data_IF_446065113597
#
_entry.id   IF_446065113597
#
_cell.length_a   1.000
_cell.length_b   1.000
_cell.length_c   1.000
_cell.angle_alpha   90.00
_cell.angle_beta   90.00
_cell.angle_gamma   90.00
#
_symmetry.space_group_name_H-M   'P 1'
#
loop_
_entity.id
_entity.type
_entity.pdbx_description
1 polymer ?
2 non-polymer ?
3 non-polymer ?
4 water ?
#
# COMPACT_ATOMS: atom_id res chain seq x y z
N UNK A 1 4.19 6.86 -25.47
CA UNK A 1 3.32 7.32 -24.35
C UNK A 1 3.22 8.84 -24.30
N UNK A 2 2.05 9.37 -23.91
CA UNK A 2 1.92 10.80 -23.64
C UNK A 2 2.72 11.16 -22.39
N UNK A 3 2.89 12.46 -22.14
CA UNK A 3 3.33 12.95 -20.84
C UNK A 3 2.51 12.29 -19.72
N UNK A 4 3.12 12.08 -18.54
CA UNK A 4 2.39 11.41 -17.44
C UNK A 4 1.01 11.98 -17.13
N UNK A 5 0.90 13.31 -17.00
CA UNK A 5 -0.41 13.95 -16.73
C UNK A 5 -1.40 13.75 -17.89
N UNK A 6 -0.88 13.81 -19.11
CA UNK A 6 -1.61 13.51 -20.35
C UNK A 6 -2.20 12.09 -20.29
N UNK A 7 -1.37 11.12 -19.89
CA UNK A 7 -1.78 9.72 -19.76
C UNK A 7 -2.80 9.53 -18.64
N UNK A 8 -2.57 10.19 -17.50
CA UNK A 8 -3.50 10.12 -16.38
C UNK A 8 -4.89 10.64 -16.77
N UNK A 9 -4.95 11.78 -17.44
CA UNK A 9 -6.21 12.28 -17.97
C UNK A 9 -6.91 11.28 -18.90
N UNK A 10 -6.14 10.72 -19.84
CA UNK A 10 -6.65 9.69 -20.76
C UNK A 10 -7.21 8.49 -19.99
N UNK A 11 -6.49 8.06 -18.96
CA UNK A 11 -6.95 6.95 -18.13
C UNK A 11 -8.31 7.25 -17.48
N UNK A 12 -8.48 8.45 -16.94
CA UNK A 12 -9.76 8.87 -16.34
C UNK A 12 -10.91 8.77 -17.32
N UNK A 13 -10.73 9.38 -18.49
CA UNK A 13 -11.78 9.41 -19.50
C UNK A 13 -12.10 8.01 -20.02
N UNK A 14 -11.07 7.17 -20.13
CA UNK A 14 -11.26 5.82 -20.66
C UNK A 14 -11.94 4.90 -19.63
N UNK A 15 -11.56 5.06 -18.36
CA UNK A 15 -12.10 4.23 -17.28
C UNK A 15 -13.47 4.71 -16.82
N UNK A 16 -13.81 5.96 -17.14
CA UNK A 16 -14.98 6.63 -16.57
C UNK A 16 -14.95 6.53 -15.05
N UNK A 17 -13.78 6.85 -14.49
CA UNK A 17 -13.58 6.81 -13.06
C UNK A 17 -12.54 7.82 -12.67
N UNK A 18 -12.36 8.00 -11.36
CA UNK A 18 -11.42 8.96 -10.83
C UNK A 18 -10.05 8.32 -10.59
N UNK A 19 -8.99 9.01 -11.03
CA UNK A 19 -7.60 8.59 -10.78
C UNK A 19 -6.97 9.59 -9.81
N UNK A 20 -6.17 9.08 -8.87
CA UNK A 20 -5.37 9.96 -8.02
C UNK A 20 -3.93 9.47 -8.09
N UNK A 21 -2.99 10.40 -8.20
CA UNK A 21 -1.59 10.03 -8.39
C UNK A 21 -0.61 11.01 -7.77
N UNK A 22 0.47 10.48 -7.20
CA UNK A 22 1.63 11.28 -6.86
C UNK A 22 2.91 10.55 -7.23
N UNK A 23 3.88 11.31 -7.73
CA UNK A 23 5.25 10.85 -7.88
C UNK A 23 6.09 11.77 -7.01
N UNK A 24 6.77 11.17 -6.04
CA UNK A 24 7.54 11.90 -5.04
C UNK A 24 8.98 11.41 -5.01
N UNK A 25 9.94 12.33 -4.88
CA UNK A 25 11.34 11.97 -4.72
C UNK A 25 11.52 11.34 -3.34
N UNK A 26 12.08 10.12 -3.30
CA UNK A 26 12.21 9.41 -2.03
C UNK A 26 13.16 10.12 -1.07
N UNK A 27 14.29 10.58 -1.60
CA UNK A 27 15.33 11.27 -0.82
C UNK A 27 14.82 12.57 -0.17
N UNK A 28 14.14 13.43 -0.94
CA UNK A 28 13.81 14.76 -0.43
C UNK A 28 12.36 14.98 -0.06
N UNK A 29 11.47 14.12 -0.58
CA UNK A 29 10.04 14.34 -0.41
C UNK A 29 9.40 15.32 -1.39
N UNK A 30 10.20 15.83 -2.32
CA UNK A 30 9.69 16.75 -3.36
C UNK A 30 8.61 16.06 -4.19
N UNK A 31 7.52 16.78 -4.45
CA UNK A 31 6.45 16.29 -5.29
C UNK A 31 6.74 16.64 -6.74
N UNK A 32 6.86 15.61 -7.57
CA UNK A 32 7.26 15.80 -8.97
C UNK A 32 6.07 15.86 -9.93
N UNK A 33 5.16 14.90 -9.80
CA UNK A 33 3.94 14.84 -10.59
C UNK A 33 2.80 14.62 -9.61
N UNK A 34 1.68 15.28 -9.84
CA UNK A 34 0.55 15.23 -8.92
C UNK A 34 -0.75 15.37 -9.68
N UNK A 35 -1.71 14.52 -9.34
CA UNK A 35 -3.06 14.59 -9.93
C UNK A 35 -4.08 14.16 -8.88
N UNK A 36 -5.02 15.05 -8.56
CA UNK A 36 -6.03 14.81 -7.51
C UNK A 36 -5.34 14.33 -6.23
N UNK A 37 -4.19 14.94 -5.95
CA UNK A 37 -3.32 14.46 -4.86
C UNK A 37 -3.95 14.68 -3.49
N UNK A 38 -4.91 15.60 -3.42
CA UNK A 38 -5.60 15.92 -2.18
C UNK A 38 -7.01 15.36 -2.12
N UNK A 39 -7.36 14.53 -3.10
CA UNK A 39 -8.68 13.88 -3.10
C UNK A 39 -8.62 12.50 -2.43
N UNK A 40 -9.75 12.07 -1.87
CA UNK A 40 -9.82 10.81 -1.10
C UNK A 40 -10.05 9.58 -1.96
N UNK A 41 -9.34 8.52 -1.61
CA UNK A 41 -9.46 7.23 -2.29
C UNK A 41 -9.41 6.13 -1.25
N UNK A 42 -10.22 5.07 -1.44
CA UNK A 42 -10.13 3.91 -0.54
C UNK A 42 -8.71 3.29 -0.58
N UNK A 43 -8.16 2.98 0.59
CA UNK A 43 -6.82 2.39 0.66
C UNK A 43 -6.77 0.94 0.21
N UNK A 44 -7.81 0.17 0.52
CA UNK A 44 -7.77 -1.28 0.29
C UNK A 44 -6.49 -1.83 0.94
N UNK A 45 -5.89 -2.88 0.38
CA UNK A 45 -4.73 -3.47 1.01
C UNK A 45 -3.49 -2.59 1.05
N UNK A 46 -3.50 -1.44 0.39
CA UNK A 46 -2.35 -0.55 0.55
C UNK A 46 -2.20 -0.11 2.02
N UNK A 47 -3.29 -0.17 2.78
CA UNK A 47 -3.26 0.17 4.22
C UNK A 47 -2.30 -0.73 4.98
N UNK A 48 -2.08 -1.94 4.47
CA UNK A 48 -1.23 -2.93 5.14
C UNK A 48 0.22 -2.49 5.31
N UNK A 49 0.70 -1.58 4.47
CA UNK A 49 2.04 -1.03 4.69
C UNK A 49 2.06 -0.16 5.95
N UNK A 50 1.05 0.70 6.13
CA UNK A 50 0.92 1.52 7.33
C UNK A 50 0.74 0.64 8.58
N UNK A 51 -0.11 -0.38 8.45
CA UNK A 51 -0.30 -1.34 9.52
C UNK A 51 1.02 -1.97 9.99
N UNK A 52 1.80 -2.46 9.04
CA UNK A 52 3.06 -3.09 9.41
C UNK A 52 4.06 -2.08 9.99
N UNK A 53 3.97 -0.82 9.57
CA UNK A 53 4.74 0.24 10.20
C UNK A 53 4.39 0.40 11.67
N UNK A 54 3.10 0.37 11.99
CA UNK A 54 2.65 0.49 13.38
C UNK A 54 3.14 -0.69 14.22
N UNK A 55 3.11 -1.90 13.65
CA UNK A 55 3.67 -3.09 14.28
C UNK A 55 5.16 -2.92 14.56
N UNK A 56 5.91 -2.47 13.56
CA UNK A 56 7.33 -2.24 13.71
C UNK A 56 7.65 -1.20 14.80
N UNK A 57 6.81 -0.16 14.90
CA UNK A 57 6.97 0.83 15.96
C UNK A 57 6.83 0.19 17.33
N UNK A 58 5.88 -0.75 17.48
CA UNK A 58 5.72 -1.47 18.75
C UNK A 58 6.96 -2.31 19.06
N UNK A 59 7.52 -2.95 18.02
CA UNK A 59 8.75 -3.74 18.15
C UNK A 59 9.91 -2.87 18.67
N UNK A 60 10.10 -1.71 18.03
CA UNK A 60 11.12 -0.75 18.41
C UNK A 60 11.00 -0.31 19.87
N UNK A 61 9.75 -0.13 20.31
CA UNK A 61 9.46 0.39 21.66
C UNK A 61 9.50 -0.72 22.72
N UNK A 62 9.76 -1.95 22.28
CA UNK A 62 9.79 -3.11 23.15
C UNK A 62 8.43 -3.65 23.54
N UNK A 63 7.39 -3.23 22.84
CA UNK A 63 6.02 -3.67 23.14
C UNK A 63 5.57 -4.87 22.29
N UNK A 64 6.47 -5.33 21.42
CA UNK A 64 6.15 -6.39 20.47
C UNK A 64 7.43 -7.07 20.02
N UNK A 65 7.30 -8.31 19.56
CA UNK A 65 8.38 -9.03 18.90
C UNK A 65 7.89 -9.66 17.62
N UNK A 66 8.66 -9.51 16.55
CA UNK A 66 8.36 -10.19 15.30
C UNK A 66 8.36 -11.71 15.44
N UNK A 67 9.09 -12.20 16.44
CA UNK A 67 9.17 -13.63 16.67
C UNK A 67 7.94 -14.21 17.34
N UNK A 68 7.16 -13.36 18.00
CA UNK A 68 6.04 -13.80 18.81
C UNK A 68 5.02 -14.57 17.98
N UNK A 69 4.76 -15.81 18.39
CA UNK A 69 3.81 -16.65 17.67
C UNK A 69 2.38 -16.36 18.10
N UNK A 70 1.53 -16.07 17.11
CA UNK A 70 0.12 -15.83 17.34
C UNK A 70 -0.68 -17.06 16.93
N UNK A 71 -1.49 -17.57 17.85
CA UNK A 71 -2.40 -18.65 17.53
C UNK A 71 -3.80 -18.07 17.38
N UNK A 72 -4.54 -18.58 16.40
CA UNK A 72 -5.84 -18.03 16.07
C UNK A 72 -6.79 -19.16 15.71
N UNK A 73 -8.06 -18.83 15.59
CA UNK A 73 -9.11 -19.81 15.32
C UNK A 73 -9.73 -19.60 13.95
N UNK A 74 -10.35 -20.66 13.45
CA UNK A 74 -11.02 -20.62 12.16
C UNK A 74 -12.09 -19.55 12.10
N UNK A 75 -12.77 -19.32 13.24
CA UNK A 75 -13.82 -18.30 13.32
C UNK A 75 -13.28 -16.87 13.19
N UNK A 76 -11.97 -16.70 13.37
CA UNK A 76 -11.32 -15.40 13.20
C UNK A 76 -11.03 -15.08 11.73
N UNK A 77 -11.08 -16.09 10.87
CA UNK A 77 -10.71 -15.91 9.47
C UNK A 77 -11.76 -15.16 8.66
N UNK A 78 -11.28 -14.27 7.79
CA UNK A 78 -12.14 -13.59 6.84
C UNK A 78 -11.76 -14.01 5.41
N UNK A 79 -12.52 -13.49 4.45
CA UNK A 79 -12.34 -13.72 3.03
C UNK A 79 -10.93 -13.37 2.53
N UNK A 80 -10.29 -14.35 1.90
CA UNK A 80 -8.93 -14.27 1.31
C UNK A 80 -7.82 -14.32 2.34
N UNK A 81 -7.46 -15.54 2.68
CA UNK A 81 -6.50 -15.82 3.73
C UNK A 81 -5.57 -16.94 3.27
N UNK A 82 -4.86 -16.72 2.15
CA UNK A 82 -4.10 -17.79 1.49
C UNK A 82 -3.02 -18.41 2.35
N UNK A 83 -2.45 -17.61 3.27
CA UNK A 83 -1.39 -18.09 4.15
C UNK A 83 -1.95 -18.47 5.51
N UNK A 84 -2.76 -17.58 6.10
CA UNK A 84 -3.26 -17.78 7.46
C UNK A 84 -4.15 -19.01 7.57
N UNK A 85 -4.89 -19.34 6.51
CA UNK A 85 -5.77 -20.51 6.59
C UNK A 85 -4.95 -21.79 6.77
N UNK A 86 -3.68 -21.73 6.39
CA UNK A 86 -2.81 -22.91 6.47
C UNK A 86 -2.22 -23.19 7.87
N UNK A 87 -2.43 -22.29 8.81
CA UNK A 87 -1.72 -22.35 10.10
C UNK A 87 -2.63 -22.27 11.32
N UNK A 88 -3.81 -22.88 11.22
CA UNK A 88 -4.72 -22.95 12.34
C UNK A 88 -4.15 -23.78 13.48
N UNK A 89 -3.39 -24.81 13.13
CA UNK A 89 -2.79 -25.70 14.12
C UNK A 89 -1.57 -25.07 14.79
N UNK A 90 -0.65 -24.55 13.98
CA UNK A 90 0.67 -24.14 14.49
C UNK A 90 0.87 -22.63 14.66
N UNK A 91 -0.08 -21.85 14.17
CA UNK A 91 -0.01 -20.39 14.27
C UNK A 91 1.02 -19.75 13.36
N UNK A 92 1.18 -18.44 13.52
CA UNK A 92 2.12 -17.65 12.75
C UNK A 92 2.76 -16.61 13.65
N UNK A 93 4.04 -16.35 13.41
CA UNK A 93 4.71 -15.26 14.10
C UNK A 93 4.17 -13.91 13.61
N UNK A 94 4.30 -12.89 14.46
CA UNK A 94 3.97 -11.52 14.10
C UNK A 94 4.65 -11.13 12.78
N UNK A 95 5.94 -11.45 12.65
CA UNK A 95 6.68 -11.18 11.42
C UNK A 95 6.11 -11.90 10.20
N UNK A 96 5.74 -13.18 10.39
CA UNK A 96 5.12 -13.97 9.33
C UNK A 96 3.79 -13.38 8.91
N UNK A 97 3.04 -12.88 9.90
CA UNK A 97 1.75 -12.26 9.65
C UNK A 97 1.93 -10.99 8.84
N UNK A 98 2.96 -10.21 9.17
CA UNK A 98 3.31 -9.02 8.40
C UNK A 98 3.67 -9.37 6.98
N UNK A 99 4.53 -10.37 6.79
CA UNK A 99 4.88 -10.80 5.44
C UNK A 99 3.65 -11.27 4.66
N UNK A 100 2.78 -12.05 5.30
CA UNK A 100 1.58 -12.53 4.60
C UNK A 100 0.64 -11.38 4.21
N UNK A 101 0.50 -10.41 5.11
CA UNK A 101 -0.29 -9.22 4.84
C UNK A 101 0.25 -8.45 3.61
N UNK A 102 1.54 -8.09 3.64
CA UNK A 102 2.12 -7.27 2.56
C UNK A 102 2.34 -8.06 1.27
N UNK A 103 2.96 -9.23 1.36
CA UNK A 103 3.36 -9.94 0.17
C UNK A 103 2.26 -10.79 -0.47
N UNK A 104 1.20 -11.09 0.28
CA UNK A 104 0.14 -12.00 -0.20
C UNK A 104 -1.27 -11.42 -0.09
N UNK A 105 -1.36 -10.21 0.47
CA UNK A 105 -2.66 -9.55 0.71
C UNK A 105 -3.57 -10.44 1.56
N UNK A 106 -2.98 -11.10 2.56
CA UNK A 106 -3.71 -11.99 3.44
C UNK A 106 -4.55 -11.16 4.40
N UNK A 107 -5.87 -11.24 4.24
CA UNK A 107 -6.80 -10.37 4.94
C UNK A 107 -6.93 -10.70 6.42
N UNK A 108 -6.88 -11.98 6.74
CA UNK A 108 -6.96 -12.41 8.13
C UNK A 108 -5.68 -12.06 8.86
N UNK A 109 -4.55 -12.18 8.17
CA UNK A 109 -3.27 -11.79 8.76
C UNK A 109 -3.32 -10.31 9.13
N UNK A 110 -3.88 -9.51 8.23
CA UNK A 110 -3.99 -8.08 8.47
C UNK A 110 -4.88 -7.79 9.68
N UNK A 111 -6.01 -8.49 9.79
CA UNK A 111 -6.88 -8.32 10.95
C UNK A 111 -6.24 -8.69 12.27
N UNK A 112 -5.47 -9.78 12.27
CA UNK A 112 -4.71 -10.20 13.45
C UNK A 112 -3.71 -9.14 13.89
N UNK A 113 -2.97 -8.57 12.92
CA UNK A 113 -2.07 -7.47 13.23
C UNK A 113 -2.81 -6.22 13.68
N UNK A 114 -3.95 -5.93 13.03
CA UNK A 114 -4.75 -4.75 13.38
C UNK A 114 -5.18 -4.76 14.85
N UNK A 115 -5.55 -5.94 15.34
CA UNK A 115 -5.87 -6.17 16.75
C UNK A 115 -4.71 -5.75 17.66
N UNK A 116 -3.50 -6.16 17.32
CA UNK A 116 -2.32 -5.85 18.14
C UNK A 116 -1.99 -4.36 18.25
N UNK A 117 -2.43 -3.55 17.29
CA UNK A 117 -2.17 -2.10 17.32
C UNK A 117 -3.36 -1.27 17.80
N UNK A 118 -4.39 -1.93 18.31
CA UNK A 118 -5.59 -1.27 18.80
C UNK A 118 -6.72 -1.06 17.79
N UNK A 119 -6.75 -1.91 16.76
CA UNK A 119 -7.81 -1.85 15.76
C UNK A 119 -7.68 -0.61 14.89
N UNK A 120 -8.71 -0.34 14.05
CA UNK A 120 -8.70 0.83 13.18
C UNK A 120 -8.45 2.14 13.93
N UNK A 121 -9.03 2.30 15.11
CA UNK A 121 -8.84 3.55 15.85
C UNK A 121 -7.38 3.71 16.28
N UNK A 122 -6.75 2.60 16.67
CA UNK A 122 -5.35 2.58 17.03
C UNK A 122 -4.43 2.90 15.86
N UNK A 123 -4.73 2.31 14.70
CA UNK A 123 -3.93 2.61 13.52
C UNK A 123 -4.11 4.09 13.10
N UNK A 124 -5.31 4.62 13.26
CA UNK A 124 -5.57 6.01 12.95
C UNK A 124 -4.82 6.91 13.95
N UNK A 125 -4.80 6.52 15.22
CA UNK A 125 -3.98 7.24 16.21
C UNK A 125 -2.50 7.23 15.81
N UNK A 126 -2.01 6.09 15.31
CA UNK A 126 -0.63 5.99 14.85
C UNK A 126 -0.34 6.98 13.69
N UNK A 127 -1.27 7.03 12.74
CA UNK A 127 -1.16 7.95 11.63
C UNK A 127 -1.03 9.40 12.12
N UNK A 128 -1.88 9.78 13.09
CA UNK A 128 -1.80 11.15 13.65
C UNK A 128 -0.46 11.37 14.36
N UNK A 129 0.05 10.32 15.01
CA UNK A 129 1.34 10.35 15.71
C UNK A 129 2.53 10.61 14.78
N UNK A 130 2.45 10.16 13.53
CA UNK A 130 3.51 10.39 12.55
C UNK A 130 3.22 11.59 11.64
N UNK A 131 2.20 12.38 12.01
CA UNK A 131 1.90 13.62 11.31
C UNK A 131 0.98 13.53 10.10
N UNK A 132 0.31 12.40 9.95
CA UNK A 132 -0.70 12.26 8.91
C UNK A 132 -2.07 12.54 9.53
N UNK A 133 -2.64 13.70 9.18
CA UNK A 133 -3.93 14.14 9.70
C UNK A 133 -5.08 13.89 8.72
N UNK A 134 -4.80 13.10 7.68
CA UNK A 134 -5.77 12.90 6.62
C UNK A 134 -6.21 11.44 6.48
N UNK A 135 -5.23 10.54 6.44
CA UNK A 135 -5.50 9.12 6.26
C UNK A 135 -6.27 8.60 7.46
N UNK A 136 -7.25 7.73 7.21
CA UNK A 136 -8.06 7.19 8.30
C UNK A 136 -8.45 5.75 8.00
N UNK A 137 -8.32 4.91 9.02
CA UNK A 137 -8.90 3.56 8.96
C UNK A 137 -10.02 3.45 10.00
N UNK A 138 -11.16 2.97 9.52
CA UNK A 138 -12.38 2.88 10.33
C UNK A 138 -12.86 1.45 10.55
N UNK A 139 -12.62 0.60 9.56
CA UNK A 139 -13.15 -0.76 9.56
C UNK A 139 -12.05 -1.82 9.44
N UNK A 140 -12.45 -3.07 9.60
CA UNK A 140 -11.57 -4.22 9.46
C UNK A 140 -11.70 -4.82 8.05
N UNK A 141 -10.83 -5.77 7.72
CA UNK A 141 -11.05 -6.59 6.53
C UNK A 141 -12.28 -7.48 6.75
N UNK A 142 -13.16 -7.62 5.76
CA UNK A 142 -13.06 -7.04 4.40
C UNK A 142 -13.98 -5.85 4.15
N UNK A 143 -14.71 -5.40 5.17
CA UNK A 143 -15.64 -4.27 5.06
C UNK A 143 -14.95 -2.99 4.61
N UNK A 144 -13.67 -2.84 4.94
CA UNK A 144 -12.94 -1.63 4.57
C UNK A 144 -12.78 -1.42 3.04
N UNK A 145 -13.16 -2.42 2.25
CA UNK A 145 -13.09 -2.36 0.78
C UNK A 145 -14.38 -1.90 0.13
N UNK A 146 -15.39 -1.57 0.94
CA UNK A 146 -16.73 -1.26 0.41
C UNK A 146 -16.75 -0.14 -0.64
N UNK A 147 -15.90 0.87 -0.46
CA UNK A 147 -15.70 1.94 -1.45
C UNK A 147 -17.00 2.59 -1.89
N UNK A 148 -17.85 2.95 -0.92
CA UNK A 148 -19.10 3.65 -1.20
C UNK A 148 -18.78 5.03 -1.75
N UNK A 149 -19.55 5.50 -2.76
CA UNK A 149 -19.27 6.82 -3.31
C UNK A 149 -19.35 7.90 -2.21
N UNK A 150 -18.31 8.74 -2.16
CA UNK A 150 -18.27 9.86 -1.23
C UNK A 150 -18.04 9.55 0.24
N UNK A 151 -17.87 8.26 0.57
CA UNK A 151 -17.64 7.80 1.93
C UNK A 151 -16.18 8.00 2.32
N UNK A 152 -15.93 8.77 3.38
CA UNK A 152 -14.56 9.06 3.81
C UNK A 152 -13.90 7.92 4.61
N UNK A 153 -14.66 6.89 4.96
CA UNK A 153 -14.11 5.77 5.73
C UNK A 153 -13.02 5.04 4.97
N UNK A 154 -11.93 4.74 5.66
CA UNK A 154 -10.88 3.83 5.16
C UNK A 154 -10.21 4.41 3.93
N UNK A 155 -10.02 5.73 3.94
CA UNK A 155 -9.44 6.45 2.82
C UNK A 155 -8.10 7.11 3.14
N UNK A 156 -7.36 7.39 2.07
CA UNK A 156 -6.17 8.24 2.13
C UNK A 156 -6.27 9.24 0.99
N UNK A 157 -5.25 10.08 0.82
CA UNK A 157 -5.09 10.84 -0.43
C UNK A 157 -3.73 10.44 -1.01
N UNK A 158 -3.54 10.58 -2.33
CA UNK A 158 -2.20 10.26 -2.84
C UNK A 158 -1.08 11.01 -2.10
N UNK A 159 -1.30 12.29 -1.81
CA UNK A 159 -0.27 13.10 -1.18
C UNK A 159 0.02 12.62 0.25
N UNK A 160 -1.03 12.28 1.01
CA UNK A 160 -0.85 11.80 2.39
C UNK A 160 -0.18 10.45 2.45
N UNK A 161 -0.65 9.52 1.61
CA UNK A 161 -0.03 8.19 1.56
C UNK A 161 1.44 8.25 1.16
N UNK A 162 1.79 9.08 0.17
CA UNK A 162 3.19 9.17 -0.25
C UNK A 162 4.07 9.72 0.88
N UNK A 163 3.60 10.77 1.54
CA UNK A 163 4.32 11.38 2.67
C UNK A 163 4.48 10.37 3.81
N UNK A 164 3.40 9.65 4.07
CA UNK A 164 3.42 8.66 5.14
C UNK A 164 4.37 7.50 4.84
N UNK A 165 4.36 7.02 3.60
CA UNK A 165 5.27 5.96 3.22
C UNK A 165 6.72 6.45 3.34
N UNK A 166 6.98 7.69 2.93
CA UNK A 166 8.33 8.23 3.05
C UNK A 166 8.74 8.30 4.53
N UNK A 167 7.83 8.76 5.38
CA UNK A 167 8.09 8.87 6.81
C UNK A 167 8.45 7.50 7.40
N UNK A 168 7.70 6.47 7.01
CA UNK A 168 7.94 5.13 7.54
C UNK A 168 9.25 4.53 7.07
N UNK A 169 9.60 4.77 5.82
CA UNK A 169 10.76 4.11 5.23
C UNK A 169 12.06 4.85 5.52
N UNK A 170 12.01 6.17 5.73
CA UNK A 170 13.24 6.97 5.72
C UNK A 170 13.46 7.99 6.84
N UNK A 171 12.42 8.32 7.61
CA UNK A 171 12.50 9.48 8.51
C UNK A 171 13.15 9.20 9.87
N UNK A 172 13.51 7.93 10.09
CA UNK A 172 14.14 7.52 11.35
C UNK A 172 13.17 7.60 12.54
N UNK A 173 11.87 7.60 12.23
CA UNK A 173 10.81 7.38 13.22
C UNK A 173 10.84 5.90 13.62
N UNK A 174 11.03 5.03 12.63
CA UNK A 174 11.33 3.62 12.85
C UNK A 174 12.83 3.44 12.93
N UNK A 175 13.24 2.39 13.65
CA UNK A 175 14.66 2.03 13.78
C UNK A 175 15.23 1.63 12.43
N UNK A 176 16.57 1.58 12.33
CA UNK A 176 17.21 1.18 11.10
C UNK A 176 16.74 -0.19 10.63
N UNK A 177 16.72 -1.16 11.54
CA UNK A 177 16.30 -2.51 11.19
C UNK A 177 14.84 -2.58 10.76
N UNK A 178 13.98 -1.83 11.44
CA UNK A 178 12.56 -1.79 11.10
C UNK A 178 12.31 -1.14 9.74
N UNK A 179 13.00 -0.04 9.44
CA UNK A 179 12.94 0.57 8.11
C UNK A 179 13.35 -0.42 7.02
N UNK A 180 14.42 -1.15 7.27
CA UNK A 180 14.92 -2.14 6.34
C UNK A 180 13.93 -3.29 6.15
N UNK A 181 13.29 -3.70 7.25
CA UNK A 181 12.30 -4.77 7.20
C UNK A 181 11.06 -4.36 6.40
N UNK A 182 10.56 -3.15 6.65
CA UNK A 182 9.36 -2.71 5.94
C UNK A 182 9.61 -2.66 4.44
N UNK A 183 10.77 -2.14 4.05
CA UNK A 183 11.19 -2.12 2.65
C UNK A 183 11.28 -3.53 2.06
N UNK A 184 11.92 -4.44 2.78
CA UNK A 184 12.09 -5.80 2.31
C UNK A 184 10.74 -6.49 2.07
N UNK A 185 9.77 -6.28 2.95
CA UNK A 185 8.43 -6.84 2.74
C UNK A 185 7.83 -6.37 1.43
N UNK A 186 7.95 -5.07 1.15
CA UNK A 186 7.50 -4.53 -0.13
C UNK A 186 8.26 -5.09 -1.32
N UNK A 187 9.58 -5.24 -1.19
CA UNK A 187 10.39 -5.90 -2.23
C UNK A 187 9.90 -7.31 -2.52
N UNK A 188 9.42 -7.97 -1.46
CA UNK A 188 9.02 -9.37 -1.54
C UNK A 188 7.56 -9.59 -1.98
N UNK A 189 6.87 -8.55 -2.42
CA UNK A 189 5.48 -8.71 -2.84
C UNK A 189 5.30 -9.83 -3.87
N UNK A 190 4.35 -10.72 -3.61
CA UNK A 190 4.09 -11.84 -4.53
C UNK A 190 2.86 -11.57 -5.39
N UNK A 191 2.05 -10.61 -4.98
CA UNK A 191 0.81 -10.30 -5.72
C UNK A 191 1.12 -9.68 -7.08
N UNK A 192 1.89 -8.61 -7.09
CA UNK A 192 2.17 -7.87 -8.32
C UNK A 192 3.65 -7.75 -8.67
N UNK A 193 4.53 -7.85 -7.66
CA UNK A 193 5.95 -7.60 -7.89
C UNK A 193 6.56 -8.34 -9.09
N UNK A 194 6.45 -9.69 -9.09
CA UNK A 194 7.06 -10.46 -10.17
C UNK A 194 6.49 -10.12 -11.56
N UNK A 195 5.17 -9.89 -11.64
CA UNK A 195 4.53 -9.46 -12.89
C UNK A 195 5.05 -8.09 -13.34
N UNK A 196 5.17 -7.17 -12.39
CA UNK A 196 5.71 -5.86 -12.70
C UNK A 196 7.15 -5.95 -13.23
N UNK A 197 7.98 -6.74 -12.55
CA UNK A 197 9.36 -6.93 -13.01
C UNK A 197 9.44 -7.46 -14.43
N UNK A 198 8.55 -8.36 -14.76
CA UNK A 198 8.50 -9.01 -16.09
C UNK A 198 8.29 -8.02 -17.23
N UNK A 199 7.64 -6.90 -16.92
CA UNK A 199 7.39 -5.85 -17.92
C UNK A 199 8.21 -4.56 -17.73
N UNK A 200 9.03 -4.50 -16.68
CA UNK A 200 9.91 -3.34 -16.51
C UNK A 200 11.17 -3.50 -17.33
N UNK A 201 11.72 -2.39 -17.88
CA UNK A 201 13.01 -2.51 -18.54
C UNK A 201 14.07 -2.95 -17.54
N UNK A 202 15.11 -3.59 -18.05
CA UNK A 202 16.28 -3.92 -17.26
C UNK A 202 16.76 -2.69 -16.48
N UNK A 203 17.15 -2.92 -15.23
CA UNK A 203 17.71 -1.88 -14.41
C UNK A 203 16.75 -1.12 -13.51
N UNK A 204 15.45 -1.41 -13.61
CA UNK A 204 14.44 -0.71 -12.83
C UNK A 204 14.07 -1.46 -11.55
N UNK A 205 14.32 -0.81 -10.43
CA UNK A 205 13.97 -1.27 -9.08
C UNK A 205 12.46 -1.19 -8.90
N UNK A 206 11.86 -2.26 -8.35
CA UNK A 206 10.47 -2.16 -7.88
C UNK A 206 10.26 -2.80 -6.51
N UNK A 207 9.50 -2.10 -5.69
CA UNK A 207 8.91 -2.64 -4.46
C UNK A 207 7.49 -2.09 -4.39
N UNK A 208 6.52 -2.86 -3.90
CA UNK A 208 5.14 -2.41 -4.01
C UNK A 208 4.20 -3.06 -3.03
N UNK A 209 3.05 -2.40 -2.82
CA UNK A 209 1.86 -3.05 -2.29
C UNK A 209 0.65 -2.63 -3.12
N UNK A 210 -0.16 -3.63 -3.50
CA UNK A 210 -1.38 -3.40 -4.26
C UNK A 210 -2.65 -3.53 -3.40
N UNK A 211 -3.76 -3.08 -3.96
CA UNK A 211 -5.05 -3.26 -3.34
C UNK A 211 -6.15 -3.25 -4.36
N UNK A 212 -7.26 -3.90 -4.01
CA UNK A 212 -8.47 -3.90 -4.85
C UNK A 212 -9.69 -3.79 -3.94
N UNK A 213 -10.73 -3.13 -4.41
CA UNK A 213 -11.96 -3.01 -3.66
C UNK A 213 -13.18 -2.99 -4.55
N UNK A 214 -14.29 -2.54 -3.98
CA UNK A 214 -15.55 -2.50 -4.72
C UNK A 214 -15.63 -1.28 -5.65
N UNK A 215 -16.60 -1.32 -6.56
CA UNK A 215 -16.87 -0.24 -7.49
C UNK A 215 -15.65 0.18 -8.32
N UNK A 216 -14.79 -0.79 -8.64
CA UNK A 216 -13.62 -0.56 -9.45
C UNK A 216 -12.39 -0.11 -8.69
N UNK A 217 -12.51 0.08 -7.38
CA UNK A 217 -11.37 0.58 -6.59
C UNK A 217 -10.12 -0.29 -6.79
N UNK A 218 -8.98 0.35 -7.04
CA UNK A 218 -7.73 -0.32 -7.39
C UNK A 218 -6.61 0.62 -6.96
N UNK A 219 -5.50 0.08 -6.52
CA UNK A 219 -4.43 0.96 -6.10
C UNK A 219 -3.10 0.27 -5.96
N UNK A 220 -2.05 1.09 -6.04
CA UNK A 220 -0.70 0.60 -5.82
C UNK A 220 0.11 1.70 -5.14
N UNK A 221 0.92 1.30 -4.17
CA UNK A 221 1.95 2.18 -3.62
C UNK A 221 3.27 1.50 -3.91
N UNK A 222 4.21 2.25 -4.46
CA UNK A 222 5.43 1.63 -4.97
C UNK A 222 6.66 2.48 -4.78
N UNK A 223 7.82 1.79 -4.73
CA UNK A 223 9.10 2.47 -4.89
C UNK A 223 9.69 2.04 -6.24
N UNK A 224 10.20 3.02 -6.98
CA UNK A 224 10.59 2.80 -8.37
C UNK A 224 11.82 3.65 -8.68
N UNK A 225 12.71 3.12 -9.53
CA UNK A 225 13.79 3.93 -10.06
C UNK A 225 14.73 3.14 -10.95
N UNK A 226 15.43 3.86 -11.84
CA UNK A 226 16.47 3.29 -12.70
C UNK A 226 17.75 3.01 -11.90
N UNK A 227 18.74 2.38 -12.55
CA UNK A 227 20.01 2.06 -11.90
C UNK A 227 19.84 1.27 -10.61
N UNK A 228 18.82 0.42 -10.61
CA UNK A 228 18.53 -0.51 -9.50
C UNK A 228 18.42 0.14 -8.14
N UNK A 229 17.92 1.37 -8.13
CA UNK A 229 17.80 2.17 -6.92
C UNK A 229 16.38 2.68 -6.78
N UNK A 230 15.85 2.58 -5.57
CA UNK A 230 14.56 3.17 -5.25
C UNK A 230 14.73 4.69 -5.26
N UNK A 231 14.24 5.34 -6.30
CA UNK A 231 14.43 6.79 -6.47
C UNK A 231 13.16 7.54 -6.09
N UNK A 232 12.00 6.99 -6.46
CA UNK A 232 10.73 7.69 -6.26
C UNK A 232 9.65 6.82 -5.64
N UNK A 233 8.81 7.46 -4.84
CA UNK A 233 7.54 6.88 -4.43
C UNK A 233 6.51 7.22 -5.49
N UNK A 234 5.79 6.20 -5.95
CA UNK A 234 4.66 6.43 -6.86
C UNK A 234 3.43 5.82 -6.23
N UNK A 235 2.38 6.62 -6.09
CA UNK A 235 1.11 6.18 -5.52
C UNK A 235 0.04 6.44 -6.56
N UNK A 236 -0.72 5.39 -6.89
CA UNK A 236 -1.81 5.52 -7.89
C UNK A 236 -3.03 4.82 -7.35
N UNK A 237 -4.15 5.55 -7.27
CA UNK A 237 -5.45 4.98 -6.91
C UNK A 237 -6.44 5.22 -8.03
N UNK A 238 -7.38 4.28 -8.18
CA UNK A 238 -8.53 4.40 -9.08
C UNK A 238 -9.76 4.15 -8.23
N UNK A 239 -10.86 4.86 -8.53
CA UNK A 239 -12.12 4.58 -7.86
C UNK A 239 -13.29 4.89 -8.80
N UNK A 240 -14.44 4.26 -8.52
CA UNK A 240 -15.70 4.54 -9.23
C UNK A 240 -15.62 4.37 -10.75
N UNK A 241 -15.05 3.25 -11.16
CA UNK A 241 -15.00 2.87 -12.56
C UNK A 241 -15.59 1.48 -12.72
N UNK A 242 -16.37 1.26 -13.81
CA UNK A 242 -16.96 -0.06 -14.01
C UNK A 242 -16.05 -1.00 -14.82
N UNK A 243 -14.82 -0.56 -15.09
CA UNK A 243 -13.90 -1.29 -15.95
C UNK A 243 -13.49 -2.64 -15.39
N UNK A 244 -13.21 -3.57 -16.32
CA UNK A 244 -12.62 -4.85 -15.98
C UNK A 244 -11.34 -4.68 -15.16
N UNK A 245 -11.05 -5.67 -14.33
CA UNK A 245 -9.77 -5.69 -13.61
C UNK A 245 -8.62 -5.59 -14.62
N UNK A 246 -8.70 -6.29 -15.74
CA UNK A 246 -7.62 -6.26 -16.72
C UNK A 246 -7.35 -4.84 -17.23
N UNK A 247 -8.41 -4.11 -17.53
CA UNK A 247 -8.24 -2.77 -18.06
C UNK A 247 -7.78 -1.78 -16.99
N UNK A 248 -8.24 -1.97 -15.75
CA UNK A 248 -7.72 -1.18 -14.62
C UNK A 248 -6.21 -1.39 -14.45
N UNK A 249 -5.79 -2.65 -14.50
CA UNK A 249 -4.36 -2.98 -14.40
C UNK A 249 -3.58 -2.37 -15.53
N UNK A 250 -4.15 -2.47 -16.73
CA UNK A 250 -3.51 -1.94 -17.93
C UNK A 250 -3.37 -0.42 -17.88
N UNK A 251 -4.39 0.27 -17.36
CA UNK A 251 -4.33 1.72 -17.22
C UNK A 251 -3.28 2.15 -16.20
N UNK A 252 -3.22 1.46 -15.05
CA UNK A 252 -2.18 1.76 -14.08
C UNK A 252 -0.80 1.52 -14.68
N UNK A 253 -0.64 0.39 -15.37
CA UNK A 253 0.61 0.09 -16.10
C UNK A 253 0.97 1.19 -17.11
N UNK A 254 -0.03 1.72 -17.81
CA UNK A 254 0.17 2.82 -18.77
C UNK A 254 0.64 4.12 -18.13
N UNK A 255 0.13 4.43 -16.94
CA UNK A 255 0.63 5.58 -16.19
C UNK A 255 2.09 5.33 -15.82
N UNK A 256 2.38 4.14 -15.31
CA UNK A 256 3.75 3.73 -15.02
C UNK A 256 4.67 3.86 -16.23
N UNK A 257 4.21 3.42 -17.39
CA UNK A 257 4.98 3.49 -18.63
C UNK A 257 5.30 4.93 -18.99
N UNK A 258 4.32 5.82 -18.81
CA UNK A 258 4.50 7.25 -19.08
C UNK A 258 5.55 7.83 -18.14
N UNK A 259 5.51 7.44 -16.87
CA UNK A 259 6.50 7.91 -15.90
C UNK A 259 7.91 7.47 -16.29
N UNK A 260 8.05 6.22 -16.73
CA UNK A 260 9.35 5.67 -17.11
C UNK A 260 9.86 6.34 -18.38
N UNK A 261 8.99 6.44 -19.38
CA UNK A 261 9.32 7.07 -20.67
C UNK A 261 9.75 8.52 -20.49
N UNK A 262 9.12 9.22 -19.54
CA UNK A 262 9.38 10.63 -19.31
C UNK A 262 10.07 10.88 -17.96
N UNK A 263 10.96 9.97 -17.57
CA UNK A 263 11.55 9.99 -16.23
C UNK A 263 12.40 11.22 -15.91
N UNK A 264 13.21 11.64 -16.88
CA UNK A 264 14.30 12.60 -16.63
C UNK A 264 13.84 14.06 -16.53
N UNK A 265 13.25 14.42 -15.38
CA UNK A 265 12.69 15.77 -15.17
C UNK A 265 12.49 16.11 -13.70
#
# INVERSE_FOLDING_TARGET
SPQPLEQIKLSESQLSGRVGMIEMDLASGRTLTAWRADERFPMMCTFKVVLCGAVLARVDAGDEQLERKIHYRQQDLVDYSPVSEKHLADGMTVGELCAAAITMSDNSAANLLLATVGGPAGLTAFLRQIGDNVTRLDRWETELNEALPGDARDTTTPASMAATLRKLLTSQRLSARSQRQLLQWMVDDRVAGPLIRSVLPAGWFIADKTGAGERGARGIVALLGPNNKAERIVVIYLRDTPASMAERNQQIAGIGAALIEHWQR
#
